data_IF_227562741057
#
_entry.id   IF_227562741057
#
_cell.length_a   1.000
_cell.length_b   1.000
_cell.length_c   1.000
_cell.angle_alpha   90.00
_cell.angle_beta   90.00
_cell.angle_gamma   90.00
#
_symmetry.space_group_name_H-M   'P 1'
#
loop_
_entity.id
_entity.type
_entity.pdbx_description
1 polymer ?
#
# COMPACT_ATOMS: atom_id res chain seq x y z
N UNK A 1 15.06 8.04 -2.59
CA UNK A 1 14.04 6.79 -2.45
C UNK A 1 13.84 6.22 -1.50
N UNK A 2 15.21 5.56 -1.23
CA UNK A 2 15.42 4.22 -0.07
C UNK A 2 14.98 5.09 1.74
N UNK A 3 15.08 6.35 1.51
CA UNK A 3 15.09 6.75 2.68
C UNK A 3 13.52 6.55 2.99
N UNK A 4 12.72 7.41 2.17
CA UNK A 4 11.27 7.71 1.60
C UNK A 4 10.34 7.16 1.77
N UNK A 5 10.92 5.72 0.65
CA UNK A 5 9.99 4.29 1.27
C UNK A 5 10.13 4.34 2.41
N UNK A 6 11.09 3.88 2.74
CA UNK A 6 11.32 3.33 4.76
C UNK A 6 10.35 4.52 5.49
N UNK A 7 10.42 5.53 5.39
CA UNK A 7 9.51 6.34 6.01
C UNK A 7 7.79 6.35 5.68
N UNK A 8 7.66 6.24 4.81
CA UNK A 8 6.48 5.67 3.95
C UNK A 8 5.74 4.70 4.49
N UNK A 9 6.40 3.49 4.91
CA UNK A 9 6.22 1.96 5.24
C UNK A 9 6.27 2.35 6.64
N UNK A 10 7.16 3.09 7.46
CA UNK A 10 6.99 3.32 8.89
C UNK A 10 5.83 3.64 9.38
N UNK A 11 5.48 4.84 8.55
CA UNK A 11 4.28 6.02 8.78
C UNK A 11 2.75 4.87 8.41
N UNK A 12 2.54 4.48 7.47
CA UNK A 12 1.63 3.29 7.22
C UNK A 12 2.20 2.26 8.35
N UNK A 13 3.04 1.56 8.88
CA UNK A 13 3.06 0.91 9.97
C UNK A 13 2.58 1.64 11.49
N UNK A 14 2.94 2.28 11.23
CA UNK A 14 2.02 3.62 12.81
C UNK A 14 1.25 3.62 12.71
N UNK A 15 0.41 4.23 11.59
CA UNK A 15 -0.95 4.29 11.39
C UNK A 15 -2.33 2.92 12.05
N UNK A 16 -1.27 1.53 11.42
CA UNK A 16 -2.40 0.51 11.42
C UNK A 16 -1.89 -0.02 13.14
N UNK A 17 -0.70 -0.29 13.51
CA UNK A 17 -0.12 -0.11 14.93
C UNK A 17 -1.08 0.41 15.87
N UNK A 18 -0.73 1.51 15.90
CA UNK A 18 -1.58 2.60 17.24
C UNK A 18 -2.77 3.00 16.65
N UNK A 19 -3.24 3.24 15.46
CA UNK A 19 -4.77 3.47 15.30
C UNK A 19 -4.71 5.39 15.88
N UNK A 20 -3.64 5.74 15.22
CA UNK A 20 -3.51 7.21 15.24
C UNK A 20 -4.03 8.20 14.11
N UNK A 21 -4.19 9.47 14.07
CA UNK A 21 -4.19 9.94 13.00
C UNK A 21 -2.78 9.92 12.05
N UNK A 22 -2.84 10.28 10.93
CA UNK A 22 -1.62 10.60 9.65
C UNK A 22 -0.53 11.00 9.92
N UNK A 23 -0.79 12.32 10.39
CA UNK A 23 0.36 13.65 10.59
C UNK A 23 0.89 12.76 11.95
N UNK A 24 0.25 12.01 13.13
CA UNK A 24 0.77 12.39 14.40
C UNK A 24 1.94 10.78 14.15
N UNK A 25 1.10 9.64 12.94
CA UNK A 25 2.06 8.56 12.34
C UNK A 25 3.20 9.01 11.66
N UNK A 26 3.44 9.85 10.77
CA UNK A 26 4.71 10.69 9.86
C UNK A 26 5.32 11.03 11.02
N UNK A 27 4.73 12.11 11.71
CA UNK A 27 6.03 12.57 12.87
C UNK A 27 6.56 11.86 13.95
N UNK A 28 5.91 10.45 13.68
CA UNK A 28 6.07 9.53 15.03
C UNK A 28 7.20 8.55 14.05
N UNK A 29 7.29 8.40 13.12
CA UNK A 29 7.86 7.77 11.76
C UNK A 29 9.16 8.30 11.53
N UNK A 30 9.24 9.34 11.56
CA UNK A 30 10.34 10.42 11.29
C UNK A 30 11.51 10.01 12.14
N UNK A 31 10.81 10.75 13.22
CA UNK A 31 11.52 10.23 14.92
C UNK A 31 12.76 9.08 14.70
N UNK A 32 11.95 8.06 14.03
CA UNK A 32 13.21 6.76 14.21
C UNK A 32 13.91 6.40 13.49
N UNK A 33 14.22 7.07 12.24
CA UNK A 33 14.73 7.20 11.82
C UNK A 33 15.48 8.33 11.10
N UNK A 34 17.24 8.40 10.69
CA UNK A 34 17.70 9.08 10.54
C UNK A 34 17.51 10.52 8.88
N UNK A 35 17.30 11.35 8.84
CA UNK A 35 16.68 11.66 7.92
C UNK A 35 17.31 12.88 6.72
N UNK A 36 17.36 12.23 5.43
CA UNK A 36 17.98 12.56 4.19
C UNK A 36 17.36 12.88 3.07
N UNK A 37 16.36 12.44 2.94
CA UNK A 37 15.65 12.52 1.56
C UNK A 37 14.36 13.66 1.66
N UNK A 38 13.78 13.29 0.49
CA UNK A 38 12.30 14.60 0.22
C UNK A 38 11.31 14.35 1.19
N UNK A 39 10.72 14.84 2.29
CA UNK A 39 10.28 14.73 3.50
C UNK A 39 8.66 15.37 2.42
N UNK A 40 8.50 15.80 1.82
CA UNK A 40 7.30 15.89 0.80
C UNK A 40 6.73 14.68 0.15
N UNK A 41 7.51 14.01 -0.43
CA UNK A 41 7.75 13.17 -1.07
C UNK A 41 7.32 11.97 -0.27
N UNK A 42 7.76 11.28 0.47
CA UNK A 42 7.37 10.80 1.91
C UNK A 42 5.82 10.53 2.27
N UNK A 43 5.83 11.71 2.77
CA UNK A 43 4.39 12.42 3.47
C UNK A 43 3.24 11.77 2.02
N UNK A 44 3.23 12.39 1.08
CA UNK A 44 2.56 12.03 -0.33
C UNK A 44 2.48 10.62 -0.40
N UNK A 45 3.77 10.04 -0.67
CA UNK A 45 3.91 8.43 -1.06
C UNK A 45 2.82 7.71 -0.10
N UNK A 46 2.98 8.08 1.10
CA UNK A 46 2.73 7.36 2.52
C UNK A 46 1.36 7.37 2.69
N UNK A 47 0.67 9.17 2.30
CA UNK A 47 -0.56 9.47 2.35
C UNK A 47 -1.58 8.39 0.75
N UNK A 48 -1.11 8.35 -0.03
CA UNK A 48 -1.23 7.59 -1.28
C UNK A 48 -1.54 6.25 -1.39
N UNK A 49 -0.83 5.57 -0.40
CA UNK A 49 -0.88 4.30 0.29
C UNK A 49 -1.82 4.38 1.26
N UNK A 50 -1.97 4.91 1.72
CA UNK A 50 -3.42 4.45 2.58
C UNK A 50 -4.78 4.69 2.02
N UNK A 51 -5.00 5.59 0.83
CA UNK A 51 -6.01 5.83 0.10
C UNK A 51 -5.82 5.17 -0.88
N UNK A 52 -5.26 3.57 -0.85
CA UNK A 52 -5.50 2.69 -2.08
C UNK A 52 -4.77 1.43 -1.57
N UNK A 53 -5.05 1.13 0.10
CA UNK A 53 -4.42 -0.04 0.61
C UNK A 53 -4.89 -1.63 0.52
N UNK A 54 -6.39 -1.44 0.03
CA UNK A 54 -6.99 -2.65 0.31
C UNK A 54 -7.22 -3.36 -0.86
N UNK A 55 -6.95 -2.49 -2.17
CA UNK A 55 -6.24 -3.44 -2.96
C UNK A 55 -5.24 -3.89 -3.01
N UNK A 56 -4.29 -3.55 -2.42
CA UNK A 56 -3.16 -3.85 -2.43
C UNK A 56 -3.05 -5.63 -0.96
N UNK A 57 -4.50 -5.13 -0.33
CA UNK A 57 -4.44 -6.00 1.30
C UNK A 57 -4.98 -7.17 0.05
N UNK A 58 -6.31 -6.99 -0.69
CA UNK A 58 -6.77 -8.15 -1.92
C UNK A 58 -5.67 -9.13 -2.57
N UNK A 59 -4.65 -8.15 -2.94
CA UNK A 59 -3.61 -8.87 -3.71
C UNK A 59 -2.89 -9.95 -2.66
N UNK A 60 -2.70 -9.92 -1.56
CA UNK A 60 -2.04 -10.43 -0.57
C UNK A 60 -2.21 -11.58 -0.14
N UNK A 61 -4.14 -11.21 -0.14
CA UNK A 61 -5.14 -12.42 0.10
C UNK A 61 -5.00 -13.27 -1.31
N UNK A 62 -5.30 -12.86 -2.28
CA UNK A 62 -5.18 -14.02 -3.38
C UNK A 62 -4.60 -14.73 -3.86
N UNK A 63 -3.03 -14.49 -3.63
CA UNK A 63 -1.78 -14.68 -3.65
C UNK A 63 -1.83 -15.90 -2.48
N UNK A 64 -2.82 -15.80 -1.43
CA UNK A 64 -2.18 -17.13 -0.18
C UNK A 64 -1.47 -16.54 0.52
N UNK A 65 -1.14 -15.18 0.94
CA UNK A 65 -0.54 -14.17 1.99
C UNK A 65 -1.20 -13.19 2.95
N UNK A 66 -2.21 -13.89 3.73
CA UNK A 66 -3.65 -13.24 4.20
C UNK A 66 -2.56 -12.32 5.29
N UNK A 67 -1.94 -13.06 6.45
CA UNK A 67 -1.35 -12.07 7.41
C UNK A 67 0.37 -12.27 7.83
N UNK A 68 0.63 -11.14 6.32
CA UNK A 68 2.08 -11.27 6.72
C UNK A 68 2.73 -9.86 8.07
N UNK A 69 3.75 -10.32 8.24
CA UNK A 69 4.40 -9.50 9.44
C UNK A 69 3.88 -8.29 8.72
N UNK A 70 3.72 -7.08 10.08
CA UNK A 70 2.73 -5.54 9.65
C UNK A 70 4.10 -4.82 9.30
N UNK A 71 5.16 -4.98 9.14
CA UNK A 71 6.05 -3.56 8.57
C UNK A 71 6.27 -4.32 6.88
N UNK A 72 5.89 -5.75 6.50
CA UNK A 72 6.43 -6.28 5.55
C UNK A 72 4.96 -5.77 4.48
N UNK A 73 3.81 -6.37 5.58
CA UNK A 73 2.65 -5.86 4.79
C UNK A 73 2.93 -4.43 4.70
N UNK A 74 3.16 -3.56 5.45
CA UNK A 74 3.17 -2.15 5.11
C UNK A 74 4.18 -1.57 3.72
N UNK A 75 5.55 -2.35 3.63
CA UNK A 75 5.96 -2.05 2.85
C UNK A 75 5.34 -2.30 1.37
N UNK A 76 4.52 -3.58 1.77
CA UNK A 76 3.86 -4.06 0.27
C UNK A 76 3.37 -2.77 -0.21
N UNK A 77 2.19 -2.71 0.53
CA UNK A 77 1.27 -1.51 0.10
C UNK A 77 2.15 -0.55 -0.41
N UNK A 78 2.88 0.11 0.41
CA UNK A 78 3.97 1.31 -0.46
C UNK A 78 4.64 0.89 -1.78
N UNK A 79 4.83 -0.27 -1.88
CA UNK A 79 5.48 -0.80 -3.22
C UNK A 79 4.28 -1.21 -4.38
N UNK A 80 3.25 -1.87 -3.90
CA UNK A 80 1.87 -1.67 -4.97
C UNK A 80 1.62 -0.31 -5.04
N UNK A 81 1.54 0.79 -4.37
CA UNK A 81 0.91 1.99 -4.66
C UNK A 81 1.70 2.31 -6.15
N UNK A 82 3.42 2.44 -5.95
CA UNK A 82 4.15 2.87 -6.57
C UNK A 82 4.53 2.21 -8.15
N UNK A 83 4.14 0.62 -7.79
CA UNK A 83 3.91 0.04 -8.97
C UNK A 83 2.73 0.11 -9.80
N UNK A 84 1.56 -0.08 -9.22
CA UNK A 84 0.53 -0.30 -9.59
C UNK A 84 -0.29 1.56 -9.89
N UNK A 85 -0.26 2.27 -9.30
CA UNK A 85 -0.79 3.78 -9.39
C UNK A 85 0.15 4.57 -9.87
N UNK A 86 1.26 4.54 -9.82
CA UNK A 86 2.66 5.35 -10.04
C UNK A 86 3.28 4.63 -11.63
N UNK A 87 2.93 3.75 -12.17
CA UNK A 87 3.34 2.53 -12.85
C UNK A 87 5.21 2.47 -12.93
N UNK A 88 5.29 2.53 -11.72
CA UNK A 88 7.12 2.12 -11.14
C UNK A 88 7.03 0.81 -11.71
N UNK A 89 8.68 0.21 -12.08
CA UNK A 89 9.22 -0.71 -12.54
C UNK A 89 9.61 -1.45 -11.00
N UNK A 90 8.93 -2.63 -11.17
CA UNK A 90 9.61 -3.26 -10.02
C UNK A 90 11.03 -3.31 -9.55
N UNK A 91 11.96 -3.41 -10.91
CA UNK A 91 13.42 -3.61 -10.79
C UNK A 91 13.74 -2.26 -10.25
N UNK A 92 13.24 -0.90 -10.28
CA UNK A 92 13.47 0.19 -9.60
C UNK A 92 12.99 -0.07 -7.91
N UNK A 93 12.10 -0.63 -8.15
CA UNK A 93 11.55 -0.73 -6.10
C UNK A 93 12.47 -1.61 -5.72
N UNK A 94 12.53 -2.77 -6.13
CA UNK A 94 13.80 -3.60 -5.34
C UNK A 94 15.34 -2.90 -5.17
N UNK A 95 15.83 -2.35 -5.78
CA UNK A 95 16.77 -1.08 -5.14
C UNK A 95 16.62 -0.19 -4.17
N UNK A 96 15.39 0.13 -3.63
CA UNK A 96 15.26 0.87 -2.73
C UNK A 96 14.60 -0.05 -1.48
N UNK A 97 13.63 -0.83 -1.21
CA UNK A 97 13.22 -1.33 -0.18
C UNK A 97 14.00 -2.19 0.62
N UNK A 98 14.88 -2.46 0.27
CA UNK A 98 16.03 -2.83 1.53
C UNK A 98 16.01 -4.44 2.15
N UNK A 99 15.31 -5.19 1.51
CA UNK A 99 15.23 -6.71 1.82
C UNK A 99 13.87 -6.66 2.41
N UNK A 100 12.70 -5.45 2.39
CA UNK A 100 11.46 -5.43 3.50
C UNK A 100 10.74 -6.68 2.88
N UNK A 101 10.82 -6.66 1.46
CA UNK A 101 9.96 -7.41 0.13
C UNK A 101 10.24 -9.17 0.25
N UNK A 102 9.75 -9.97 0.26
CA UNK A 102 9.92 -11.03 -0.08
C UNK A 102 10.34 -11.68 -1.57
N UNK A 103 10.90 -12.39 -2.23
CA UNK A 103 10.60 -13.16 -3.32
C UNK A 103 9.41 -13.60 -4.06
N UNK A 104 8.41 -13.75 -3.06
CA UNK A 104 6.62 -13.62 -3.29
C UNK A 104 6.37 -12.56 -3.84
N UNK A 105 6.76 -11.38 -2.62
CA UNK A 105 5.69 -10.33 -2.78
C UNK A 105 6.44 -9.36 -4.19
N UNK A 106 7.32 -9.44 -4.36
CA UNK A 106 8.27 -9.24 -5.77
C UNK A 106 7.07 -9.90 -6.88
N UNK A 107 6.96 -11.51 -6.86
CA UNK A 107 6.19 -11.86 -7.82
C UNK A 107 4.96 -11.29 -8.24
N UNK A 108 3.81 -10.73 -6.75
CA UNK A 108 2.80 -10.22 -7.11
C UNK A 108 2.61 -9.27 -7.79
N UNK A 109 3.94 -7.88 -7.32
CA UNK A 109 4.48 -7.11 -8.36
C UNK A 109 4.01 -6.91 -9.28
N UNK A 110 5.24 -7.95 -9.84
CA UNK A 110 5.58 -8.14 -11.31
C UNK A 110 4.39 -8.71 -12.27
N UNK A 111 3.43 -9.41 -11.45
CA UNK A 111 2.01 -9.36 -12.01
C UNK A 111 1.70 -8.45 -12.27
N UNK A 112 1.27 -7.56 -11.72
CA UNK A 112 0.57 -6.05 -11.72
C UNK A 112 1.25 -4.53 -12.72
N UNK A 113 2.63 -4.92 -13.21
CA UNK A 113 3.16 -4.23 -14.10
C UNK A 113 2.45 -4.15 -15.14
N UNK A 114 1.97 -5.06 -15.77
CA UNK A 114 1.72 -5.18 -17.03
C UNK A 114 -0.27 -5.10 -16.59
N UNK A 115 -0.61 -4.45 -15.58
CA UNK A 115 -2.30 -4.07 -15.61
C UNK A 115 -2.06 -2.80 -15.65
N UNK A 116 -3.39 -2.39 -16.45
CA UNK A 116 -3.61 -0.86 -16.95
C UNK A 116 -4.88 -0.49 -15.61
N UNK A 117 -5.89 -1.52 -15.40
CA UNK A 117 -7.21 -0.93 -15.04
C UNK A 117 -7.34 -2.12 -13.32
N UNK A 118 -7.93 -1.75 -12.62
CA UNK A 118 -8.80 -1.88 -11.41
C UNK A 118 -9.43 -3.17 -11.29
N UNK A 119 -10.33 -3.07 -12.27
CA UNK A 119 -11.27 -4.11 -13.05
C UNK A 119 -10.15 -5.35 -13.32
N UNK A 120 -9.19 -5.15 -14.02
CA UNK A 120 -8.76 -6.07 -14.35
C UNK A 120 -8.55 -7.46 -13.41
N UNK A 121 -7.67 -6.89 -12.08
CA UNK A 121 -6.99 -7.47 -10.59
C UNK A 121 -8.47 -8.17 -10.01
N UNK A 122 -9.57 -7.38 -9.98
CA UNK A 122 -10.90 -7.49 -8.54
C UNK A 122 -11.46 -8.73 -9.50
N UNK A 123 -11.55 -10.02 -9.31
CA UNK A 123 -12.22 -11.22 -9.39
C UNK A 123 -13.78 -11.14 -8.31
N UNK A 124 -13.82 -9.88 -7.68
CA UNK A 124 -15.01 -10.20 -7.12
C UNK A 124 -16.37 -9.76 -7.86
N UNK A 125 -17.36 -10.85 -7.61
CA UNK A 125 -18.53 -10.20 -8.36
C UNK A 125 -19.56 -9.73 -7.74
N UNK A 126 -19.58 -9.31 -6.28
CA UNK A 126 -20.60 -8.27 -5.47
C UNK A 126 -19.66 -6.99 -5.86
N UNK A 127 -20.69 -6.37 -6.48
CA UNK A 127 -20.41 -4.78 -6.77
C UNK A 127 -19.95 -3.91 -5.71
N UNK A 128 -20.39 -4.26 -4.64
CA UNK A 128 -20.20 -3.48 -3.47
C UNK A 128 -18.30 -3.75 -2.54
N UNK A 129 -18.11 -4.98 -2.64
CA UNK A 129 -16.86 -5.66 -2.61
C UNK A 129 -15.87 -4.73 -3.58
N UNK A 130 -16.46 -4.91 -4.97
CA UNK A 130 -15.71 -4.42 -6.00
C UNK A 130 -15.38 -2.86 -5.62
N UNK A 131 -16.12 -1.92 -5.34
CA UNK A 131 -16.14 -0.62 -5.25
C UNK A 131 -15.51 -0.58 -3.70
N UNK A 132 -15.32 -1.11 -2.77
CA UNK A 132 -14.85 -1.26 -1.56
C UNK A 132 -13.13 -1.55 -1.69
N UNK A 133 -12.89 -2.50 -2.84
CA UNK A 133 -11.40 -2.94 -2.93
C UNK A 133 -10.80 -1.62 -3.98
N UNK A 134 -11.64 -0.85 -4.82
CA UNK A 134 -11.07 0.08 -6.27
C UNK A 134 -10.87 1.40 -5.43
N UNK A 135 -11.64 1.59 -4.45
CA UNK A 135 -11.32 3.02 -3.42
C UNK A 135 -11.46 2.90 -2.10
N UNK A 136 -10.95 1.87 -2.16
CA UNK A 136 -10.11 1.81 -0.62
C UNK A 136 -11.63 2.04 1.01
N UNK A 137 -12.53 2.13 0.54
CA UNK A 137 -13.55 2.70 1.49
C UNK A 137 -13.71 1.04 1.61
N UNK A 138 -14.53 1.16 3.75
CA UNK A 138 -15.04 0.24 4.15
C UNK A 138 -16.58 -0.11 3.57
N UNK A 139 -16.49 -1.41 3.46
CA UNK A 139 -17.72 -2.39 2.39
C UNK A 139 -18.85 -2.02 3.62
N UNK A 140 -19.34 -1.39 4.81
CA UNK A 140 -19.83 -1.05 5.26
C UNK A 140 -20.71 0.20 4.62
N UNK A 141 -19.67 1.65 4.22
CA UNK A 141 -19.89 2.30 3.55
C UNK A 141 -20.61 2.51 2.34
N UNK A 142 -19.45 1.91 1.55
CA UNK A 142 -19.92 1.30 0.20
C UNK A 142 -21.44 1.05 0.17
N UNK A 143 -21.56 -0.20 1.09
CA UNK A 143 -23.11 -0.70 1.04
C UNK A 143 -24.11 0.21 1.24
N UNK A 144 -23.73 1.53 2.41
CA UNK A 144 -24.79 2.33 2.41
C UNK A 144 -24.78 3.85 1.48
N UNK A 145 -24.05 3.79 1.01
CA UNK A 145 -24.02 5.09 -0.30
C UNK A 145 -24.23 4.33 -1.83
N UNK A 146 -24.65 2.53 -1.81
CA UNK A 146 -25.42 1.94 -2.94
C UNK A 146 -26.91 2.18 -2.89
N UNK A 147 -26.84 2.33 -1.39
CA UNK A 147 -28.60 2.41 -0.90
C UNK A 147 -29.25 3.41 -1.30
N UNK A 148 -28.24 4.94 -1.31
CA UNK A 148 -28.57 6.16 -1.54
C UNK A 148 -29.11 6.55 -3.39
#
# INVERSE_FOLDING_TARGET
MRTEFRLATLTVEEVERKKISFEKAFTNALAKIPWKGDIAFAFNLAWETLENYMLADYMLRKDGIPNPPLRRKSAFRVAFYLVFKKHRRVSEIKRFTGGLLSKRLYNILRQLEKVEKEEDVIEEEDPAVRLSLKYSHPLWLVKRLLEL
#
